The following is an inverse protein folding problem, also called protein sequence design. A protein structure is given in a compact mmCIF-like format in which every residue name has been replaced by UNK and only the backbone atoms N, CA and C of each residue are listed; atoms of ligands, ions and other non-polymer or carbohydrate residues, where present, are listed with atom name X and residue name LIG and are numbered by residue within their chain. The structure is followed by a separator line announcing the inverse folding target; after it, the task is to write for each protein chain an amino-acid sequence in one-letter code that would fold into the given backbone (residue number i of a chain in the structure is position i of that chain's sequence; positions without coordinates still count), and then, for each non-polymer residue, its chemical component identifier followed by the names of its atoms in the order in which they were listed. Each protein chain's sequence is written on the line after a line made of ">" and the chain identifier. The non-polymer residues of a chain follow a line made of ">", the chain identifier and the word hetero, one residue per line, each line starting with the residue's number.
data_IF_989155017672
#
_entry.id   IF_989155017672
#
_cell.length_a   1.000
_cell.length_b   1.000
_cell.length_c   1.000
_cell.angle_alpha   90.00
_cell.angle_beta   90.00
_cell.angle_gamma   90.00
#
_symmetry.space_group_name_H-M   'P 1'
#
loop_
_entity.id
_entity.type
_entity.pdbx_description
1 polymer ?
#
# COMPACT_ATOMS: atom_id res chain seq x y z
N UNK A 1 -42.05 -20.03 -60.02
CA UNK A 1 -41.27 -20.90 -60.54
C UNK A 1 -39.73 -20.88 -60.39
N UNK A 2 -39.52 -21.57 -59.91
CA UNK A 2 -37.75 -21.28 -59.73
C UNK A 2 -36.88 -22.57 -60.71
N UNK A 3 -35.85 -21.72 -61.20
CA UNK A 3 -35.09 -22.57 -61.79
C UNK A 3 -33.82 -22.41 -61.69
N UNK A 4 -33.22 -23.59 -61.48
CA UNK A 4 -31.40 -23.51 -60.84
C UNK A 4 -31.01 -24.13 -62.13
N UNK A 5 -29.76 -23.19 -62.42
CA UNK A 5 -29.07 -23.50 -63.76
C UNK A 5 -27.13 -23.07 -62.96
N UNK A 6 -26.29 -24.36 -63.68
CA UNK A 6 -24.60 -23.76 -63.63
C UNK A 6 -24.04 -23.08 -64.85
N UNK A 7 -23.76 -21.61 -64.61
CA UNK A 7 -22.72 -20.78 -65.56
C UNK A 7 -21.65 -22.03 -65.58
N UNK A 8 -21.31 -22.07 -66.64
CA UNK A 8 -19.68 -22.88 -67.02
C UNK A 8 -18.83 -21.53 -67.70
N UNK A 9 -18.14 -20.98 -66.99
CA UNK A 9 -16.68 -19.60 -66.71
C UNK A 9 -15.70 -20.11 -67.33
N UNK A 10 -14.99 -20.06 -68.02
CA UNK A 10 -14.14 -20.25 -68.94
C UNK A 10 -12.64 -19.86 -68.04
N UNK A 11 -13.17 -19.21 -67.20
CA UNK A 11 -12.18 -18.48 -66.26
C UNK A 11 -12.61 -19.44 -64.60
N UNK A 12 -13.09 -19.92 -64.73
CA UNK A 12 -13.84 -20.03 -63.44
C UNK A 12 -13.36 -21.95 -63.03
N UNK A 13 -12.69 -22.19 -62.25
CA UNK A 13 -12.04 -23.56 -61.69
C UNK A 13 -13.36 -24.23 -61.21
N UNK A 14 -14.44 -23.84 -60.98
CA UNK A 14 -15.99 -24.76 -60.24
C UNK A 14 -17.00 -23.90 -60.68
N UNK A 15 -17.99 -24.70 -61.10
CA UNK A 15 -18.84 -24.29 -62.36
C UNK A 15 -19.67 -23.43 -61.13
N UNK A 16 -20.56 -21.76 -61.52
CA UNK A 16 -20.87 -20.76 -60.55
C UNK A 16 -22.62 -20.88 -61.10
N UNK A 17 -23.85 -21.19 -59.33
CA UNK A 17 -24.51 -21.77 -59.48
C UNK A 17 -25.57 -20.47 -59.44
N UNK A 18 -26.88 -20.56 -60.33
CA UNK A 18 -27.63 -18.93 -60.03
C UNK A 18 -28.99 -19.72 -60.01
N UNK A 19 -30.08 -19.21 -59.03
CA UNK A 19 -31.22 -19.21 -58.67
C UNK A 19 -31.98 -18.24 -59.79
N UNK A 20 -33.11 -18.92 -60.74
CA UNK A 20 -33.96 -17.80 -61.54
C UNK A 20 -35.14 -18.59 -60.54
N UNK A 21 -35.53 -17.07 -59.70
CA UNK A 21 -36.96 -16.71 -59.14
C UNK A 21 -37.99 -16.07 -60.50
N UNK A 22 -39.07 -17.19 -61.31
CA UNK A 22 -39.63 -16.68 -62.34
C UNK A 22 -40.87 -16.52 -61.70
N UNK A 23 -41.50 -15.08 -61.90
CA UNK A 23 -42.67 -14.90 -61.52
C UNK A 23 -43.38 -14.00 -62.75
N UNK A 24 -44.35 -14.32 -63.40
CA UNK A 24 -44.77 -13.95 -64.69
C UNK A 24 -45.61 -12.66 -65.12
N UNK A 25 -45.26 -11.77 -65.37
CA UNK A 25 -46.21 -10.51 -65.25
C UNK A 25 -47.40 -10.15 -64.70
N UNK A 26 -48.19 -11.40 -65.28
CA UNK A 26 -50.29 -11.72 -65.01
C UNK A 26 -50.42 -11.99 -63.91
N UNK A 27 -49.14 -12.32 -62.89
CA UNK A 27 -49.35 -13.12 -61.98
C UNK A 27 -50.09 -11.95 -60.81
N UNK A 28 -50.96 -11.89 -59.97
CA UNK A 28 -51.72 -11.05 -59.32
C UNK A 28 -50.78 -10.48 -58.06
N UNK A 29 -50.15 -8.97 -57.83
CA UNK A 29 -49.38 -8.78 -56.86
C UNK A 29 -49.31 -8.98 -55.67
N UNK A 30 -50.51 -9.62 -54.98
CA UNK A 30 -50.88 -10.51 -54.10
C UNK A 30 -49.82 -11.99 -53.92
N UNK A 31 -49.83 -12.31 -55.11
CA UNK A 31 -49.43 -13.55 -55.17
C UNK A 31 -47.43 -13.68 -55.31
N UNK A 32 -47.43 -12.39 -56.28
CA UNK A 32 -46.30 -12.26 -56.07
C UNK A 32 -45.34 -11.93 -54.75
N UNK A 33 -46.31 -11.30 -53.83
CA UNK A 33 -45.71 -11.04 -52.65
C UNK A 33 -45.60 -12.53 -51.95
N UNK A 34 -46.29 -13.41 -52.05
CA UNK A 34 -46.58 -14.45 -51.39
C UNK A 34 -45.34 -15.36 -51.52
N UNK A 35 -45.13 -15.61 -53.32
CA UNK A 35 -44.23 -16.41 -53.57
C UNK A 35 -42.44 -15.43 -53.74
N UNK A 36 -42.29 -14.56 -53.02
CA UNK A 36 -41.23 -13.87 -52.75
C UNK A 36 -40.70 -14.37 -51.37
N UNK A 37 -41.31 -14.93 -50.40
CA UNK A 37 -40.98 -15.00 -49.11
C UNK A 37 -40.41 -16.72 -49.34
N UNK A 38 -40.37 -17.45 -49.91
CA UNK A 38 -39.82 -18.85 -50.20
C UNK A 38 -38.35 -18.63 -50.79
N UNK A 39 -37.92 -17.48 -51.69
CA UNK A 39 -37.38 -17.22 -52.09
C UNK A 39 -35.77 -17.94 -51.50
N UNK A 40 -35.43 -17.12 -50.23
CA UNK A 40 -34.47 -17.36 -49.71
C UNK A 40 -34.35 -18.66 -49.20
N UNK A 41 -35.30 -19.70 -48.51
CA UNK A 41 -35.59 -20.71 -47.86
C UNK A 41 -35.23 -21.60 -49.31
N UNK A 42 -35.64 -21.43 -50.93
CA UNK A 42 -34.93 -21.90 -51.78
C UNK A 42 -33.74 -22.19 -52.19
N UNK A 43 -32.90 -20.99 -51.86
CA UNK A 43 -31.97 -20.17 -52.48
C UNK A 43 -31.16 -21.44 -51.29
N UNK A 44 -31.18 -21.61 -49.82
CA UNK A 44 -30.09 -22.27 -48.87
C UNK A 44 -30.69 -24.08 -49.16
N UNK A 45 -31.65 -24.49 -49.75
CA UNK A 45 -32.26 -26.11 -49.98
C UNK A 45 -30.96 -26.01 -51.10
N UNK A 46 -31.13 -25.07 -52.27
CA UNK A 46 -29.94 -25.61 -53.26
C UNK A 46 -28.73 -25.54 -52.72
N UNK A 47 -27.73 -24.90 -51.87
CA UNK A 47 -26.75 -24.83 -50.91
C UNK A 47 -25.20 -23.95 -51.76
N UNK A 48 -25.08 -22.92 -51.94
CA UNK A 48 -24.01 -22.39 -52.58
C UNK A 48 -24.64 -21.98 -54.59
N UNK A 49 -25.53 -21.26 -54.08
CA UNK A 49 -26.44 -20.12 -55.35
C UNK A 49 -25.69 -19.01 -54.76
N UNK A 50 -24.76 -18.67 -55.89
CA UNK A 50 -24.14 -17.49 -55.94
C UNK A 50 -25.11 -16.47 -56.08
N UNK A 51 -25.61 -16.21 -56.90
CA UNK A 51 -27.10 -15.28 -57.72
C UNK A 51 -28.35 -15.76 -57.78
N UNK A 52 -28.91 -14.60 -57.14
CA UNK A 52 -30.38 -14.76 -57.13
C UNK A 52 -30.97 -13.98 -58.37
N UNK A 53 -32.03 -14.36 -59.75
CA UNK A 53 -32.11 -13.71 -60.32
C UNK A 53 -33.42 -13.48 -60.47
N UNK A 54 -34.05 -12.21 -60.30
CA UNK A 54 -35.45 -12.35 -59.96
C UNK A 54 -36.17 -11.99 -61.53
N UNK A 55 -36.91 -12.67 -62.60
CA UNK A 55 -37.35 -12.54 -63.69
C UNK A 55 -39.02 -12.84 -63.97
N UNK A 56 -38.92 -11.77 -64.74
CA UNK A 56 -40.71 -12.01 -65.28
C UNK A 56 -40.80 -12.23 -66.76
N UNK A 57 -39.82 -11.62 -67.76
CA UNK A 57 -39.85 -11.96 -69.38
C UNK A 57 -38.58 -12.63 -69.61
N UNK A 58 -38.34 -13.51 -70.81
CA UNK A 58 -37.48 -13.92 -70.65
C UNK A 58 -36.15 -12.88 -71.65
N UNK A 59 -36.23 -11.67 -71.09
CA UNK A 59 -35.57 -10.41 -71.35
C UNK A 59 -34.69 -10.56 -70.23
N UNK A 60 -35.04 -10.69 -69.13
CA UNK A 60 -34.84 -10.97 -67.71
C UNK A 60 -33.66 -11.84 -67.46
N UNK A 61 -33.09 -12.42 -68.50
CA UNK A 61 -32.53 -14.07 -68.45
C UNK A 61 -31.57 -13.83 -69.77
N UNK A 62 -30.32 -12.86 -69.54
CA UNK A 62 -29.52 -12.52 -70.25
C UNK A 62 -28.39 -13.23 -69.52
N UNK A 63 -27.61 -14.40 -70.70
CA UNK A 63 -26.59 -15.03 -70.00
C UNK A 63 -25.24 -14.06 -69.74
N UNK A 64 -25.16 -12.83 -70.51
CA UNK A 64 -24.33 -11.76 -70.71
C UNK A 64 -24.29 -10.69 -69.58
N UNK A 65 -25.06 -10.35 -68.96
CA UNK A 65 -26.20 -9.54 -67.99
C UNK A 65 -25.21 -10.40 -66.27
N UNK A 66 -26.28 -11.23 -66.97
CA UNK A 66 -25.81 -12.62 -65.48
C UNK A 66 -24.85 -13.12 -65.12
N UNK A 67 -23.65 -12.77 -66.41
CA UNK A 67 -22.22 -13.03 -66.25
C UNK A 67 -21.44 -11.89 -65.49
N UNK A 68 -21.84 -10.69 -66.15
CA UNK A 68 -21.24 -9.25 -65.46
C UNK A 68 -21.66 -8.73 -64.05
N UNK A 69 -22.71 -9.26 -64.02
CA UNK A 69 -23.10 -8.92 -62.67
C UNK A 69 -22.35 -10.37 -61.29
N UNK A 70 -21.96 -11.55 -62.07
CA UNK A 70 -21.31 -12.77 -61.06
C UNK A 70 -20.01 -12.05 -61.19
N UNK A 71 -19.57 -11.23 -62.04
CA UNK A 71 -18.22 -11.06 -61.69
C UNK A 71 -18.18 -9.74 -60.84
N UNK A 72 -19.34 -8.83 -60.99
CA UNK A 72 -19.18 -7.38 -60.19
C UNK A 72 -19.49 -8.16 -59.26
N UNK A 73 -20.33 -8.89 -58.63
CA UNK A 73 -20.61 -9.29 -57.56
C UNK A 73 -19.41 -9.58 -56.42
N UNK A 74 -18.29 -10.18 -57.11
CA UNK A 74 -16.89 -11.80 -56.78
C UNK A 74 -16.18 -10.33 -56.55
N UNK A 75 -15.64 -9.27 -57.43
CA UNK A 75 -14.64 -7.87 -57.50
C UNK A 75 -15.18 -7.53 -56.17
N UNK A 76 -16.27 -7.03 -55.85
CA UNK A 76 -16.89 -5.93 -55.07
C UNK A 76 -16.72 -6.97 -53.77
N UNK A 77 -16.88 -7.95 -53.48
CA UNK A 77 -16.51 -9.09 -51.98
C UNK A 77 -14.88 -9.22 -51.65
N UNK A 78 -14.20 -9.52 -53.24
CA UNK A 78 -12.69 -9.16 -52.85
C UNK A 78 -11.98 -7.93 -52.33
N UNK A 79 -12.59 -6.72 -53.08
CA UNK A 79 -12.28 -5.60 -52.36
C UNK A 79 -12.38 -5.12 -50.89
N UNK A 80 -14.01 -5.56 -50.98
CA UNK A 80 -14.24 -5.97 -48.93
C UNK A 80 -13.44 -6.58 -48.23
N UNK A 81 -13.25 -7.60 -48.80
CA UNK A 81 -12.36 -8.37 -47.97
C UNK A 81 -10.94 -7.81 -47.78
N UNK A 82 -10.04 -7.38 -49.03
CA UNK A 82 -8.68 -6.60 -48.61
C UNK A 82 -8.84 -5.79 -48.02
N UNK A 83 -9.95 -4.63 -48.19
CA UNK A 83 -10.11 -3.91 -47.25
C UNK A 83 -10.02 -3.94 -45.22
N UNK A 84 -10.81 -5.45 -45.29
CA UNK A 84 -10.88 -5.54 -44.14
C UNK A 84 -9.66 -6.37 -43.10
N UNK A 85 -9.16 -6.86 -44.23
CA UNK A 85 -7.31 -7.36 -43.67
C UNK A 85 -6.49 -6.33 -43.79
N UNK A 86 -6.52 -5.11 -44.25
CA UNK A 86 -5.70 -3.74 -43.98
C UNK A 86 -6.00 -3.59 -43.03
N UNK A 87 -7.12 -2.79 -42.85
CA UNK A 87 -7.50 -2.62 -42.03
C UNK A 87 -7.57 -3.28 -40.28
N UNK A 88 -7.62 -5.11 -40.13
CA UNK A 88 -7.29 -5.96 -39.32
C UNK A 88 -5.77 -5.50 -38.52
N UNK A 89 -5.08 -5.19 -40.08
CA UNK A 89 -3.79 -5.32 -39.83
C UNK A 89 -2.98 -3.66 -38.94
N UNK A 90 -3.61 -2.94 -39.44
CA UNK A 90 -3.61 -1.68 -39.02
C UNK A 90 -4.11 -1.45 -37.54
N UNK A 91 -5.00 -2.12 -36.93
CA UNK A 91 -5.53 -2.13 -35.99
C UNK A 91 -4.87 -3.08 -34.76
N UNK A 92 -3.97 -4.24 -35.47
CA UNK A 92 -3.01 -4.86 -34.79
C UNK A 92 -2.05 -3.81 -34.35
N UNK A 93 -1.41 -3.92 -35.45
CA UNK A 93 -0.62 -2.67 -35.40
C UNK A 93 -0.20 -1.47 -33.96
N UNK A 94 -1.32 -1.10 -34.37
CA UNK A 94 -1.72 0.24 -33.35
C UNK A 94 -1.84 -0.16 -31.93
N UNK A 95 -2.89 -1.81 -31.84
CA UNK A 95 -2.82 -2.51 -30.26
C UNK A 95 -1.30 -2.56 -29.88
N UNK A 96 -0.15 -3.15 -30.68
CA UNK A 96 0.84 -3.27 -30.45
C UNK A 96 1.67 -2.39 -29.78
N UNK A 97 1.55 -1.17 -30.47
CA UNK A 97 2.24 0.60 -30.20
C UNK A 97 1.89 0.64 -28.58
N UNK A 98 0.61 0.72 -28.67
CA UNK A 98 0.01 1.04 -27.48
C UNK A 98 0.40 -0.29 -25.96
N UNK A 99 0.39 -1.11 -26.35
CA UNK A 99 0.61 -2.10 -25.42
C UNK A 99 2.28 -1.96 -25.10
N UNK A 100 2.93 -1.58 -26.05
CA UNK A 100 4.77 -1.45 -26.04
C UNK A 100 4.88 -0.29 -25.12
N UNK A 101 4.13 0.75 -25.44
CA UNK A 101 4.24 2.05 -24.28
C UNK A 101 3.31 1.74 -22.76
N UNK A 102 2.10 1.01 -22.99
CA UNK A 102 2.13 0.45 -21.79
C UNK A 102 3.08 0.26 -20.83
N UNK A 103 3.74 -0.94 -21.50
CA UNK A 103 4.64 -2.20 -20.64
C UNK A 103 5.68 -0.86 -20.15
N UNK A 104 6.25 -0.09 -21.16
CA UNK A 104 7.50 0.76 -20.91
C UNK A 104 7.14 1.72 -19.76
N UNK A 105 5.86 2.98 -19.91
CA UNK A 105 5.21 2.94 -18.69
C UNK A 105 5.50 2.34 -17.35
N UNK A 106 5.05 1.02 -17.55
CA UNK A 106 4.32 0.47 -15.91
C UNK A 106 5.97 0.24 -15.50
N UNK A 107 7.03 -0.67 -16.30
CA UNK A 107 8.35 -0.82 -16.07
C UNK A 107 9.10 0.66 -15.36
N UNK A 108 8.87 1.97 -15.87
CA UNK A 108 9.35 2.53 -15.47
C UNK A 108 8.84 2.87 -13.72
N UNK A 109 7.87 2.85 -13.98
CA UNK A 109 6.74 2.96 -12.27
C UNK A 109 7.51 1.71 -11.59
N UNK A 110 7.66 1.08 -12.25
CA UNK A 110 7.95 -0.70 -11.36
C UNK A 110 9.58 -0.07 -10.59
N UNK A 111 10.50 0.79 -11.28
CA UNK A 111 11.19 1.27 -11.45
C UNK A 111 12.00 2.33 -9.67
N UNK A 112 10.76 3.33 -10.74
CA UNK A 112 10.36 4.36 -9.67
C UNK A 112 10.15 4.02 -8.24
N UNK A 113 9.09 2.99 -7.88
CA UNK A 113 8.54 2.04 -6.63
C UNK A 113 9.57 1.44 -6.13
N UNK A 114 10.37 0.69 -6.88
CA UNK A 114 11.57 0.28 -6.15
C UNK A 114 12.81 0.89 -5.35
N UNK A 115 13.00 1.84 -6.45
CA UNK A 115 13.80 3.42 -5.76
C UNK A 115 12.78 4.05 -4.56
N UNK A 116 12.13 3.85 -4.21
CA UNK A 116 11.13 4.07 -2.71
C UNK A 116 11.18 3.10 -2.21
N UNK A 117 10.32 2.08 -2.18
CA UNK A 117 11.10 0.70 -1.28
C UNK A 117 12.22 0.46 -0.60
N UNK A 118 13.38 0.73 -1.79
CA UNK A 118 14.92 0.91 -0.95
C UNK A 118 15.45 1.56 -0.13
N UNK A 119 14.82 3.33 -0.45
CA UNK A 119 14.65 4.04 0.14
C UNK A 119 14.00 4.03 1.78
N UNK A 120 13.41 3.95 1.50
CA UNK A 120 12.15 2.99 3.03
C UNK A 120 12.69 1.89 3.59
N UNK A 121 13.65 0.89 3.26
CA UNK A 121 14.22 -0.02 4.14
C UNK A 121 15.21 0.59 5.02
N UNK A 122 15.99 1.60 4.02
CA UNK A 122 16.91 2.23 4.33
C UNK A 122 16.69 3.31 5.79
N UNK A 123 15.46 3.90 5.80
CA UNK A 123 15.16 4.40 6.48
C UNK A 123 14.73 3.61 8.09
N UNK A 124 14.30 2.97 7.70
CA UNK A 124 13.68 2.44 8.83
C UNK A 124 14.49 1.43 9.25
N UNK A 125 15.45 0.61 8.63
CA UNK A 125 17.05 0.18 9.25
C UNK A 125 17.79 0.79 10.36
N UNK A 126 17.80 2.23 9.43
CA UNK A 126 18.44 3.37 10.18
C UNK A 126 17.69 3.25 11.63
N UNK A 127 16.33 4.18 11.54
CA UNK A 127 15.61 4.27 12.68
C UNK A 127 15.47 3.28 13.77
N UNK A 128 15.62 1.49 13.14
CA UNK A 128 15.52 1.09 14.10
C UNK A 128 16.91 0.73 14.72
N UNK A 129 17.86 1.32 14.08
CA UNK A 129 19.09 0.86 14.41
C UNK A 129 19.61 2.12 16.00
N UNK A 130 19.22 2.90 15.47
CA UNK A 130 18.86 4.59 16.45
C UNK A 130 18.26 3.78 17.81
N UNK A 131 17.14 3.19 17.87
CA UNK A 131 16.28 2.86 19.03
C UNK A 131 16.98 1.56 19.65
N UNK A 132 17.57 0.59 18.40
CA UNK A 132 18.39 -0.55 19.39
C UNK A 132 19.63 0.27 20.29
N UNK A 133 19.95 0.92 19.92
CA UNK A 133 21.67 1.79 20.05
C UNK A 133 20.98 2.82 21.94
N UNK A 134 19.96 3.31 21.27
CA UNK A 134 19.41 4.19 22.51
C UNK A 134 19.11 3.35 23.64
N UNK A 135 18.00 2.48 23.23
CA UNK A 135 17.48 1.37 24.22
C UNK A 135 19.05 0.43 24.80
N UNK A 136 20.13 0.14 24.00
CA UNK A 136 20.99 -0.40 24.42
C UNK A 136 21.87 0.75 25.87
N UNK A 137 21.97 1.73 25.25
CA UNK A 137 22.49 2.73 26.01
C UNK A 137 21.56 3.21 28.00
N UNK A 138 20.16 3.16 27.40
CA UNK A 138 19.63 3.07 28.12
C UNK A 138 19.51 1.68 29.58
N UNK A 139 19.86 0.13 28.80
CA UNK A 139 20.23 -0.68 29.45
C UNK A 139 21.66 -0.45 30.66
N UNK A 140 22.74 0.03 29.47
CA UNK A 140 23.67 0.18 30.29
C UNK A 140 23.86 1.06 31.27
N UNK A 141 22.79 2.84 31.10
CA UNK A 141 22.74 3.20 32.24
C UNK A 141 22.05 2.65 33.08
N UNK A 142 20.70 2.11 33.30
CA UNK A 142 20.22 1.77 34.11
C UNK A 142 20.80 0.35 34.83
N UNK A 143 21.88 -0.26 34.64
CA UNK A 143 23.21 -0.92 34.91
C UNK A 143 23.83 -0.06 35.59
N UNK A 144 24.36 0.67 35.18
CA UNK A 144 25.18 1.78 35.99
C UNK A 144 24.35 2.24 37.37
N UNK A 145 23.22 2.36 37.07
CA UNK A 145 22.74 3.32 38.60
C UNK A 145 22.62 2.01 39.39
N UNK A 146 21.96 0.37 38.94
CA UNK A 146 21.99 0.02 39.78
C UNK A 146 23.47 -0.77 40.77
N UNK A 147 23.91 -0.53 39.80
CA UNK A 147 26.14 -0.71 40.83
C UNK A 147 26.28 0.45 41.39
N UNK A 148 25.66 1.16 41.27
CA UNK A 148 26.29 3.14 41.51
C UNK A 148 25.52 3.08 42.90
N UNK A 149 23.94 2.44 43.45
CA UNK A 149 23.57 2.68 44.46
C UNK A 149 24.81 2.30 45.82
N UNK A 150 25.00 2.85 47.02
CA UNK A 150 25.73 3.01 48.06
C UNK A 150 24.82 1.67 48.73
N UNK A 151 25.12 0.98 49.76
CA UNK A 151 24.38 1.08 50.68
C UNK A 151 24.15 2.07 51.88
N UNK A 152 22.81 1.62 52.02
CA UNK A 152 22.76 2.66 53.37
C UNK A 152 23.64 2.71 54.77
N UNK A 153 24.45 1.79 54.84
CA UNK A 153 25.23 1.50 55.76
C UNK A 153 26.96 1.85 55.54
N UNK A 154 27.63 2.06 54.00
CA UNK A 154 27.91 3.03 53.59
C UNK A 154 28.07 4.83 54.22
N UNK A 155 27.35 5.41 53.91
CA UNK A 155 27.39 6.54 54.04
C UNK A 155 27.18 6.85 55.78
N UNK A 156 27.10 6.06 56.74
CA UNK A 156 27.20 6.29 58.09
C UNK A 156 28.45 5.93 58.57
N UNK A 157 29.33 5.46 57.51
CA UNK A 157 30.98 5.20 57.58
C UNK A 157 31.44 7.16 57.75
N UNK A 158 31.21 7.34 56.68
CA UNK A 158 31.64 8.56 55.88
C UNK A 158 31.80 9.64 56.62
N UNK A 159 30.46 9.53 57.06
CA UNK A 159 29.68 10.85 58.70
C UNK A 159 30.68 10.92 59.66
N UNK A 160 30.97 9.33 60.25
CA UNK A 160 31.42 9.12 61.29
C UNK A 160 32.86 9.90 61.49
N UNK A 161 33.68 9.58 60.19
CA UNK A 161 35.34 9.57 59.71
C UNK A 161 35.45 10.98 59.69
N UNK A 162 34.59 11.62 59.10
CA UNK A 162 34.25 13.42 58.97
C UNK A 162 34.49 14.22 60.55
N UNK A 163 33.59 13.68 61.38
CA UNK A 163 33.35 13.89 62.67
C UNK A 163 34.77 13.97 63.43
N UNK A 164 35.44 13.06 63.27
CA UNK A 164 36.74 12.49 64.23
C UNK A 164 37.82 13.14 63.34
N UNK A 165 38.04 13.35 62.33
CA UNK A 165 38.97 14.38 61.68
C UNK A 165 39.16 16.05 61.93
N UNK A 166 37.76 16.68 61.81
CA UNK A 166 37.22 17.82 62.53
C UNK A 166 37.84 18.15 63.75
N UNK A 167 37.67 16.74 65.27
CA UNK A 167 37.73 16.94 66.58
C UNK A 167 39.28 17.14 66.54
N UNK A 168 40.18 16.38 65.51
CA UNK A 168 41.58 16.19 65.73
C UNK A 168 42.35 17.58 65.65
N UNK A 169 41.59 17.88 64.44
CA UNK A 169 42.33 19.37 63.96
C UNK A 169 41.89 20.25 65.12
N UNK A 170 40.53 21.02 65.74
CA UNK A 170 40.23 21.84 67.11
C UNK A 170 40.99 21.10 68.25
N UNK A 171 41.51 19.82 68.36
CA UNK A 171 42.55 19.70 69.11
C UNK A 171 43.57 20.28 68.96
N UNK A 172 44.62 19.68 67.87
CA UNK A 172 45.49 20.34 67.76
C UNK A 172 46.15 21.83 67.37
N UNK A 173 45.09 22.35 67.24
CA UNK A 173 45.31 24.30 67.42
C UNK A 173 45.42 24.63 69.15
N UNK A 174 45.66 23.57 70.40
CA UNK A 174 45.16 24.19 71.80
C UNK A 174 46.51 24.12 72.21
N UNK A 175 46.88 25.34 72.48
CA UNK A 175 48.39 25.55 73.26
C UNK A 175 49.33 24.67 74.03
N UNK A 176 48.44 23.25 74.28
CA UNK A 176 48.87 22.10 75.28
C UNK A 176 48.28 20.95 75.49
N UNK A 177 48.22 20.10 75.30
CA UNK A 177 47.20 18.81 75.96
C UNK A 177 47.11 18.87 76.97
N UNK A 178 46.32 19.07 77.57
CA UNK A 178 45.46 18.81 78.83
C UNK A 178 45.91 17.44 79.73
N UNK A 179 45.86 16.26 78.42
CA UNK A 179 46.53 14.92 78.91
C UNK A 179 47.87 14.57 79.46
N UNK A 180 48.44 15.30 78.83
CA UNK A 180 49.98 15.40 79.09
C UNK A 180 50.16 16.59 80.37
N UNK A 181 49.68 17.48 80.67
CA UNK A 181 49.25 17.96 82.00
C UNK A 181 49.12 17.44 82.83
N UNK A 182 47.86 16.36 82.97
CA UNK A 182 47.57 15.33 83.75
C UNK A 182 48.79 14.39 83.99
N UNK A 183 49.54 13.59 83.08
CA UNK A 183 50.46 12.24 83.36
C UNK A 183 51.86 13.39 83.84
N UNK A 184 51.58 14.96 83.46
CA UNK A 184 52.55 15.69 84.52
C UNK A 184 52.59 15.37 86.05
N UNK A 185 51.66 15.67 86.34
CA UNK A 185 50.48 15.81 87.78
C UNK A 185 50.81 14.18 87.89
N UNK A 186 50.26 13.14 87.90
CA UNK A 186 50.90 12.01 87.81
C UNK A 186 52.16 11.67 88.45
N UNK A 187 52.98 12.31 87.41
CA UNK A 187 54.47 11.98 87.56
C UNK A 187 54.78 12.70 89.08
N UNK A 188 53.98 13.83 89.71
CA UNK A 188 54.11 14.32 90.72
C UNK A 188 53.48 14.42 92.07
N UNK A 189 52.59 13.26 91.65
CA UNK A 189 51.18 12.69 92.84
C UNK A 189 51.36 11.27 92.98
N UNK A 190 52.03 10.29 92.59
CA UNK A 190 52.69 9.41 93.46
C UNK A 190 52.88 9.29 94.63
N UNK A 191 52.13 10.76 95.58
CA UNK A 191 51.72 10.52 96.88
C UNK A 191 50.33 11.05 97.08
N UNK A 192 49.38 10.10 97.35
CA UNK A 192 48.47 10.50 98.30
C UNK A 192 47.16 10.48 97.86
N UNK A 193 46.24 10.13 97.11
CA UNK A 193 44.64 10.04 97.68
C UNK A 193 43.52 10.93 97.20
N UNK A 194 42.38 10.94 96.74
CA UNK A 194 41.53 9.66 96.28
C UNK A 194 40.28 10.30 96.14
N UNK A 195 39.42 9.39 95.30
CA UNK A 195 37.97 9.75 95.73
C UNK A 195 37.20 10.36 94.44
N UNK A 196 36.33 10.10 93.96
CA UNK A 196 35.35 10.66 92.71
C UNK A 196 34.09 11.62 93.45
N UNK A 197 33.08 11.84 92.98
CA UNK A 197 32.23 11.15 91.76
C UNK A 197 31.60 12.24 90.77
N UNK A 198 30.61 11.41 89.71
CA UNK A 198 29.14 12.15 89.85
C UNK A 198 28.98 13.46 89.14
N UNK A 199 27.71 14.21 88.51
CA UNK A 199 27.01 13.83 87.78
C UNK A 199 25.70 14.93 87.19
N UNK A 200 25.14 15.03 86.34
CA UNK A 200 24.52 14.08 85.06
C UNK A 200 23.28 15.05 84.21
N UNK A 201 22.90 14.17 83.25
CA UNK A 201 21.51 14.82 82.99
C UNK A 201 20.61 15.87 82.18
N UNK A 202 20.60 15.87 81.21
CA UNK A 202 19.30 16.52 80.24
C UNK A 202 19.27 17.84 80.30
N UNK A 203 18.90 18.43 79.14
CA UNK A 203 18.00 18.24 77.79
C UNK A 203 16.63 18.79 77.76
N UNK A 204 17.04 19.62 76.47
CA UNK A 204 15.67 20.16 75.94
C UNK A 204 15.61 20.31 74.60
N UNK A 205 14.29 20.12 73.68
CA UNK A 205 13.88 21.11 72.54
C UNK A 205 13.80 22.09 72.32
N UNK A 206 12.88 22.75 71.51
CA UNK A 206 12.19 22.21 70.06
C UNK A 206 12.52 23.34 69.22
N UNK A 207 12.10 23.32 67.71
CA UNK A 207 10.97 23.92 67.20
C UNK A 207 10.82 23.31 65.86
N UNK A 208 9.58 23.15 65.06
CA UNK A 208 8.71 23.44 63.57
C UNK A 208 8.41 24.29 63.28
N UNK A 209 8.64 24.36 61.96
CA UNK A 209 7.63 24.42 61.00
C UNK A 209 8.12 24.72 59.32
N UNK A 210 7.51 23.43 58.02
CA UNK A 210 5.96 23.45 58.03
C UNK A 210 5.80 25.19 57.47
N UNK A 211 5.17 25.31 56.27
CA UNK A 211 4.21 24.18 54.97
C UNK A 211 5.09 23.63 53.65
N UNK A 212 4.81 23.17 52.46
CA UNK A 212 3.44 23.30 51.55
C UNK A 212 2.86 22.33 50.87
N UNK A 213 1.70 22.01 50.02
CA UNK A 213 1.51 21.29 49.42
C UNK A 213 1.19 21.26 47.54
N UNK A 214 1.38 20.46 47.02
CA UNK A 214 0.37 20.88 46.03
C UNK A 214 -0.26 19.51 45.40
N UNK A 215 -1.43 19.22 44.76
CA UNK A 215 -2.09 17.79 44.95
C UNK A 215 -2.29 17.19 43.38
N UNK A 216 -2.94 16.22 43.80
CA UNK A 216 -3.51 14.55 42.78
C UNK A 216 -4.16 14.76 41.89
N UNK A 217 -4.17 13.84 40.93
CA UNK A 217 -4.60 12.76 40.32
C UNK A 217 -6.34 12.84 40.45
N UNK A 218 -7.21 12.89 39.32
CA UNK A 218 -8.58 12.08 39.20
C UNK A 218 -8.38 11.61 38.18
N UNK A 219 -9.62 10.73 37.78
CA UNK A 219 -9.81 9.77 36.66
C UNK A 219 -11.74 10.26 36.65
N UNK A 220 -12.14 9.63 35.45
CA UNK A 220 -13.40 9.97 35.06
C UNK A 220 -14.24 10.28 33.87
N UNK A 221 -14.70 8.81 33.02
CA UNK A 221 -15.15 8.47 31.95
C UNK A 221 -16.54 9.29 31.25
N UNK A 222 -16.71 9.95 30.56
CA UNK A 222 -18.21 9.58 29.37
C UNK A 222 -18.13 10.13 28.02
N UNK A 223 -19.01 9.05 27.20
CA UNK A 223 -18.99 9.37 25.55
C UNK A 223 -20.36 9.84 25.44
N UNK A 224 -20.70 10.11 23.55
CA UNK A 224 -19.74 10.20 22.86
C UNK A 224 -20.79 11.31 22.02
N UNK A 225 -20.00 11.71 20.89
CA UNK A 225 -21.15 12.34 19.48
C UNK A 225 -20.00 12.10 18.36
N UNK A 226 -20.87 11.41 17.45
CA UNK A 226 -20.41 10.90 15.90
C UNK A 226 -20.18 11.82 14.80
N UNK A 227 -19.65 12.16 13.66
CA UNK A 227 -19.37 13.20 12.92
C UNK A 227 -19.28 12.02 10.85
N UNK A 228 -20.24 11.65 10.60
CA UNK A 228 -20.03 11.03 9.25
C UNK A 228 -19.63 11.61 7.78
N UNK A 229 -19.51 11.58 7.07
CA UNK A 229 -18.97 12.04 5.44
C UNK A 229 -20.52 12.51 5.29
N UNK A 230 -20.48 13.24 4.49
CA UNK A 230 -21.41 13.86 2.98
C UNK A 230 -21.08 13.25 1.75
N UNK A 231 -21.80 12.51 1.07
CA UNK A 231 -21.53 12.41 -0.30
C UNK A 231 -22.26 12.83 -1.09
N UNK A 232 -22.16 14.32 -2.26
CA UNK A 232 -22.82 14.76 -2.93
C UNK A 232 -23.31 13.74 -3.81
N UNK A 233 -25.00 13.56 -4.51
CA UNK A 233 -25.38 13.19 -5.40
C UNK A 233 -25.41 13.94 -6.97
N UNK A 234 -25.01 13.58 -7.91
CA UNK A 234 -25.43 14.26 -8.96
C UNK A 234 -26.61 12.80 -10.34
N UNK A 235 -27.53 13.15 -10.34
CA UNK A 235 -28.42 12.16 -10.74
C UNK A 235 -28.72 13.16 -12.10
N UNK A 236 -28.03 13.04 -13.71
CA UNK A 236 -28.94 13.16 -14.69
C UNK A 236 -30.13 12.80 -14.92
N UNK A 237 -30.78 13.55 -16.01
CA UNK A 237 -32.32 13.16 -16.59
C UNK A 237 -32.39 14.14 -17.33
#
# INVERSE_FOLDING_TARGET
>A
MYGFCSLKEATAALPRYILINWVGEDVPDARKCACASHVATVADFFQGVEVIINASSLEDIDPLAIGQRLVNGTAKREEELRKEEEKKKAAEEQQRYEEERMELEKKEQENRERRYRERERQIEEHRKKMQEEEEARERLRNQIIIASEPSIEDLHLDKKESEVEEAKAIIAQRSGNPREFFKQKERAMTISIDTSPTHDISGFSPWESETDNLVDLWDGSSNPTTNLAQTSQSSNL
#
